data_IF_156158124140
#
_entry.id   IF_156158124140
#
_cell.length_a   1.000
_cell.length_b   1.000
_cell.length_c   1.000
_cell.angle_alpha   90.00
_cell.angle_beta   90.00
_cell.angle_gamma   90.00
#
_symmetry.space_group_name_H-M   'P 1'
#
loop_
_entity.id
_entity.type
_entity.pdbx_description
1 polymer ?
#
# COMPACT_ATOMS: atom_id res chain seq x y z
N UNK A 1 -5.94 8.44 -4.98
CA UNK A 1 -6.94 7.44 -4.42
C UNK A 1 -8.56 8.36 -4.94
N UNK A 2 -9.18 9.27 -4.60
CA UNK A 2 -10.34 9.11 -4.34
C UNK A 2 -10.84 9.12 -5.73
N UNK A 3 -10.39 9.10 -7.08
CA UNK A 3 -11.04 8.82 -8.28
C UNK A 3 -11.33 6.70 -8.26
N UNK A 4 -10.48 6.45 -7.69
CA UNK A 4 -10.14 4.44 -7.82
C UNK A 4 -11.16 4.41 -6.47
N UNK A 5 -11.06 5.02 -5.56
CA UNK A 5 -11.97 4.55 -3.73
C UNK A 5 -12.58 5.61 -3.35
N UNK A 6 -13.39 6.29 -4.40
CA UNK A 6 -14.04 7.32 -3.22
C UNK A 6 -14.93 7.37 -1.87
N UNK A 7 -15.39 6.13 -1.89
CA UNK A 7 -16.29 5.14 -0.88
C UNK A 7 -15.28 4.22 -0.26
N UNK A 8 -15.39 4.39 1.40
CA UNK A 8 -14.58 3.60 1.80
C UNK A 8 -15.33 2.60 3.62
N UNK A 9 -15.43 1.52 3.69
CA UNK A 9 -15.42 1.33 5.01
C UNK A 9 -14.46 1.39 5.86
N UNK A 10 -13.17 0.76 5.79
CA UNK A 10 -12.05 1.02 6.44
C UNK A 10 -10.97 1.54 5.63
N UNK A 11 -10.11 2.47 6.69
CA UNK A 11 -9.08 3.19 5.76
C UNK A 11 -7.93 3.41 7.15
N UNK A 12 -6.91 3.06 6.48
CA UNK A 12 -5.41 3.39 7.48
C UNK A 12 -4.57 4.26 6.06
N UNK A 13 -4.05 5.27 7.37
CA UNK A 13 -2.85 6.62 6.90
C UNK A 13 -2.24 6.97 7.89
N UNK A 14 -0.66 6.68 7.01
CA UNK A 14 0.84 6.94 7.71
C UNK A 14 1.13 8.26 7.04
N UNK A 15 1.95 8.96 7.98
CA UNK A 15 2.67 9.83 7.07
C UNK A 15 3.98 10.33 7.92
N UNK A 16 4.83 10.88 7.33
CA UNK A 16 5.90 11.55 7.93
C UNK A 16 6.71 12.71 6.97
N UNK A 17 7.31 13.71 7.53
CA UNK A 17 7.75 14.66 6.79
C UNK A 17 9.13 14.14 6.34
N UNK A 18 9.79 14.63 4.98
CA UNK A 18 10.61 14.31 4.30
C UNK A 18 11.48 15.83 4.26
N UNK A 19 12.15 16.53 4.04
CA UNK A 19 13.02 17.54 3.31
C UNK A 19 14.33 17.29 2.47
N UNK A 20 13.16 16.76 1.55
CA UNK A 20 14.19 16.54 0.08
C UNK A 20 13.33 17.08 -0.58
N UNK A 21 13.06 17.06 -1.97
CA UNK A 21 12.33 17.25 -3.25
C UNK A 21 11.78 16.16 -3.83
N UNK A 22 10.84 16.39 -4.17
CA UNK A 22 9.72 15.41 -5.16
C UNK A 22 10.37 14.16 -5.68
N UNK A 23 11.54 14.41 -6.71
CA UNK A 23 11.89 13.95 -7.66
C UNK A 23 12.95 12.89 -6.36
N UNK A 24 13.94 13.57 -5.64
CA UNK A 24 14.29 12.47 -4.60
C UNK A 24 13.74 11.52 -3.89
N UNK A 25 12.37 11.98 -3.44
CA UNK A 25 11.49 11.40 -1.99
C UNK A 25 10.79 10.10 -3.20
N UNK A 26 10.43 10.25 -4.43
CA UNK A 26 9.86 9.40 -5.34
C UNK A 26 10.68 8.24 -5.68
N UNK A 27 12.13 8.90 -6.12
CA UNK A 27 13.33 7.49 -6.49
C UNK A 27 12.96 6.89 -5.30
N UNK A 28 13.34 7.40 -4.17
CA UNK A 28 13.39 6.19 -3.01
C UNK A 28 12.10 5.23 -2.53
N UNK A 29 11.05 6.13 -2.95
CA UNK A 29 9.73 5.33 -3.23
C UNK A 29 10.06 3.70 -3.96
N UNK A 30 10.14 4.07 -4.99
CA UNK A 30 10.86 2.98 -6.21
C UNK A 30 11.86 2.27 -5.77
N UNK A 31 13.14 2.88 -5.31
CA UNK A 31 14.21 1.95 -5.18
C UNK A 31 14.18 1.35 -3.53
N UNK A 32 13.68 1.84 -2.72
CA UNK A 32 13.69 1.31 -1.07
C UNK A 32 13.62 0.02 -1.40
N UNK A 33 14.42 -0.86 -1.04
CA UNK A 33 14.47 -2.51 -0.46
C UNK A 33 14.19 -3.05 1.03
N UNK A 34 13.63 -3.72 1.18
CA UNK A 34 13.15 -4.75 2.50
C UNK A 34 14.37 -4.19 3.34
N UNK A 35 15.53 -4.73 2.85
CA UNK A 35 17.11 -4.53 4.17
C UNK A 35 16.90 -3.55 4.61
N UNK A 36 16.18 -2.27 4.31
CA UNK A 36 16.15 -0.87 4.20
C UNK A 36 15.11 -0.85 5.71
N UNK A 37 14.64 -1.93 5.96
CA UNK A 37 13.33 -1.74 6.75
C UNK A 37 13.44 -2.76 7.67
N UNK A 38 14.16 -2.87 8.87
CA UNK A 38 14.38 -4.02 9.77
C UNK A 38 13.21 -4.73 10.45
N UNK A 39 12.74 -3.15 10.90
CA UNK A 39 11.36 -3.64 11.88
C UNK A 39 10.16 -4.46 11.29
N UNK A 40 10.22 -4.12 9.55
CA UNK A 40 9.20 -4.50 8.44
C UNK A 40 9.23 -5.91 8.89
N UNK A 41 10.48 -6.27 8.04
CA UNK A 41 11.15 -7.83 8.46
C UNK A 41 11.11 -8.49 9.22
N UNK A 42 10.73 -7.92 10.18
CA UNK A 42 10.99 -8.62 11.72
C UNK A 42 9.29 -9.40 12.39
N UNK A 43 8.41 -8.50 11.39
CA UNK A 43 7.04 -8.33 11.15
C UNK A 43 6.33 -9.38 10.47
N UNK A 44 7.32 -9.34 9.51
CA UNK A 44 6.60 -10.23 8.20
C UNK A 44 7.42 -11.44 8.26
N UNK A 45 8.47 -11.91 9.37
CA UNK A 45 8.84 -12.93 9.06
C UNK A 45 8.00 -13.89 10.57
N UNK A 46 7.31 -13.27 11.19
CA UNK A 46 6.08 -13.67 11.93
C UNK A 46 4.75 -14.18 11.42
N UNK A 47 4.46 -13.44 10.14
CA UNK A 47 3.87 -14.02 9.50
C UNK A 47 3.89 -15.02 8.51
N UNK A 48 5.03 -15.95 8.75
CA UNK A 48 5.34 -16.31 7.81
C UNK A 48 5.77 -15.99 6.58
N UNK A 49 6.21 -15.16 5.71
CA UNK A 49 6.29 -14.09 4.92
C UNK A 49 7.49 -14.36 4.61
N UNK A 50 8.46 -14.94 3.59
CA UNK A 50 9.66 -14.95 3.21
C UNK A 50 10.09 -13.99 2.22
N UNK A 51 10.46 -12.69 2.39
CA UNK A 51 10.89 -11.62 1.35
C UNK A 51 12.33 -11.20 1.53
N UNK A 52 12.86 -11.70 -0.06
CA UNK A 52 13.83 -11.28 -0.14
C UNK A 52 14.54 -9.46 0.27
N UNK A 53 16.11 -9.51 0.94
CA UNK A 53 16.27 -8.15 1.49
C UNK A 53 16.37 -7.61 0.55
N UNK A 54 16.80 -7.79 -0.61
CA UNK A 54 16.92 -6.74 -1.70
C UNK A 54 15.55 -6.43 -2.32
N UNK A 55 14.35 -6.98 -2.36
CA UNK A 55 13.40 -6.90 -3.29
C UNK A 55 12.90 -5.03 -2.58
N UNK A 56 12.37 -4.68 -3.73
CA UNK A 56 11.70 -3.22 -3.33
C UNK A 56 10.68 -3.40 -2.60
N UNK A 57 10.24 -2.95 -1.90
CA UNK A 57 9.42 -2.80 -1.19
C UNK A 57 8.17 -2.15 -1.47
N UNK A 58 7.85 -1.43 -2.65
CA UNK A 58 7.07 -0.56 -3.00
C UNK A 58 6.74 -1.31 -4.86
N UNK A 59 7.57 -1.20 -5.58
CA UNK A 59 7.51 -1.70 -7.09
C UNK A 59 7.66 -3.03 -6.98
N UNK A 60 7.91 -4.05 -6.11
CA UNK A 60 8.14 -5.84 -6.40
C UNK A 60 6.98 -5.96 -5.62
N UNK A 61 6.95 -5.63 -4.17
CA UNK A 61 6.14 -6.13 -3.03
C UNK A 61 4.37 -5.74 -2.83
N UNK A 62 4.66 -4.54 -3.11
CA UNK A 62 3.49 -3.99 -3.41
C UNK A 62 2.89 -3.98 -4.81
N UNK A 63 2.86 -4.35 -6.10
CA UNK A 63 2.77 -4.16 -6.93
C UNK A 63 2.27 -5.93 -7.11
N UNK A 64 2.62 -7.16 -6.58
CA UNK A 64 2.67 -8.00 -6.46
C UNK A 64 1.03 -8.46 -5.93
N UNK A 65 0.52 -7.80 -5.19
CA UNK A 65 -0.69 -7.51 -4.25
C UNK A 65 -1.79 -7.04 -5.01
N UNK A 66 -1.72 -6.71 -6.02
CA UNK A 66 -2.83 -6.63 -6.77
C UNK A 66 -2.00 -5.51 -8.54
N UNK A 67 -2.82 -4.17 -9.12
CA UNK A 67 -2.67 -3.88 -10.46
C UNK A 67 -2.11 -2.73 -10.06
N UNK A 68 -0.69 -2.18 -10.32
CA UNK A 68 -0.75 -1.17 -10.71
C UNK A 68 -1.77 0.31 -11.36
N UNK A 69 -1.91 1.22 -10.89
CA UNK A 69 -1.97 1.92 -11.84
C UNK A 69 -1.85 3.21 -12.26
N UNK A 70 -2.11 4.22 -13.13
CA UNK A 70 -0.90 5.09 -13.49
C UNK A 70 -1.70 6.24 -12.82
N UNK A 71 -0.66 6.50 -12.14
CA UNK A 71 -0.59 7.91 -11.16
C UNK A 71 -0.37 9.12 -11.38
N UNK A 72 -0.05 10.38 -10.99
CA UNK A 72 0.91 11.80 -11.15
C UNK A 72 2.44 11.27 -10.88
N UNK A 73 3.41 11.94 -10.59
CA UNK A 73 4.43 11.57 -10.28
C UNK A 73 5.06 11.72 -8.92
N UNK A 74 4.04 12.17 -8.31
CA UNK A 74 3.81 12.42 -6.84
C UNK A 74 3.26 11.36 -6.10
N UNK A 75 2.81 10.37 -6.51
CA UNK A 75 1.88 9.30 -6.32
C UNK A 75 2.36 7.68 -6.92
N UNK A 76 2.30 6.94 -5.80
CA UNK A 76 2.43 5.69 -6.49
C UNK A 76 1.18 4.76 -5.68
N UNK A 77 0.33 4.25 -6.93
CA UNK A 77 -1.05 3.76 -6.78
C UNK A 77 -1.17 2.35 -7.15
N UNK A 78 -2.17 1.64 -5.87
CA UNK A 78 -2.36 0.07 -6.44
C UNK A 78 -3.83 -0.54 -6.31
N UNK A 79 -4.21 -1.21 -6.98
CA UNK A 79 -5.64 -1.26 -6.66
C UNK A 79 -5.49 -3.09 -6.75
N UNK A 80 -6.37 -3.69 -6.20
CA UNK A 80 -6.80 -4.88 -5.38
C UNK A 80 -8.10 -5.14 -5.05
N UNK A 81 -8.65 -6.90 -5.78
CA UNK A 81 -9.59 -7.24 -5.39
C UNK A 81 -9.16 -8.36 -4.75
N UNK A 82 -9.84 -8.97 -3.42
CA UNK A 82 -10.19 -9.99 -2.83
C UNK A 82 -11.61 -10.85 -2.65
N UNK A 83 -11.63 -12.21 -3.01
CA UNK A 83 -12.78 -12.81 -2.74
C UNK A 83 -12.56 -13.22 -1.20
N UNK A 84 -14.01 -13.31 -0.03
CA UNK A 84 -13.74 -13.39 1.01
C UNK A 84 -14.34 -15.25 1.11
N UNK A 85 -14.86 -15.28 0.21
CA UNK A 85 -15.27 -16.86 0.53
C UNK A 85 -14.58 -17.27 -0.62
N UNK A 86 -14.91 -19.41 -0.73
CA UNK A 86 -14.18 -19.61 -1.96
C UNK A 86 -15.65 -19.23 -3.39
N UNK A 87 -15.35 -18.18 -3.64
CA UNK A 87 -15.85 -17.19 -5.11
C UNK A 87 -14.98 -17.30 -5.86
N UNK A 88 -15.39 -17.61 -7.50
CA UNK A 88 -14.68 -17.08 -8.25
C UNK A 88 -14.66 -15.36 -8.33
N UNK A 89 -12.93 -15.12 -8.57
CA UNK A 89 -12.64 -13.91 -9.05
C UNK A 89 -13.32 -13.20 -9.94
N UNK A 90 -14.39 -12.49 -9.99
CA UNK A 90 -15.01 -11.70 -11.20
C UNK A 90 -13.87 -10.96 -12.55
N UNK A 91 -14.89 -11.25 -13.33
CA UNK A 91 -13.86 -11.48 -15.04
C UNK A 91 -13.44 -9.52 -15.30
N UNK A 92 -12.21 -9.81 -15.65
CA UNK A 92 -12.00 -8.16 -15.17
C UNK A 92 -10.45 -7.62 -14.98
N UNK A 93 -10.47 -6.50 -15.90
CA UNK A 93 -9.00 -5.99 -14.86
C UNK A 93 -9.36 -5.66 -13.41
N UNK A 94 -8.15 -5.58 -13.00
CA UNK A 94 -8.63 -5.45 -10.94
C UNK A 94 -8.76 -3.70 -10.92
N UNK A 95 -8.76 -2.40 -11.86
CA UNK A 95 -8.85 -1.22 -11.88
C UNK A 95 -10.28 -1.13 -12.32
N UNK A 96 -10.84 -1.88 -13.38
CA UNK A 96 -12.61 -2.27 -13.85
C UNK A 96 -13.27 -2.98 -12.37
N UNK A 97 -12.90 -3.67 -11.99
CA UNK A 97 -13.36 -4.26 -10.90
C UNK A 97 -13.38 -3.34 -9.22
N UNK A 98 -12.44 -2.51 -9.24
CA UNK A 98 -12.22 -1.69 -8.15
C UNK A 98 -13.50 -0.49 -8.46
N UNK A 99 -13.43 -0.53 -9.61
CA UNK A 99 -14.34 0.98 -9.95
C UNK A 99 -15.43 0.35 -10.13
N UNK A 100 -16.26 -0.95 -10.84
CA UNK A 100 -17.64 -1.55 -10.72
C UNK A 100 -17.80 -2.28 -10.29
N UNK A 101 -16.65 -3.10 -9.95
CA UNK A 101 -17.45 -4.60 -9.35
C UNK A 101 -18.73 -4.56 -8.08
N UNK A 102 -19.78 -5.09 -7.79
CA UNK A 102 -20.76 -4.90 -7.27
C UNK A 102 -21.58 -6.27 -6.60
N UNK A 103 -20.54 -7.68 -7.33
CA UNK A 103 -20.56 -9.03 -7.03
C UNK A 103 -20.89 -9.03 -5.25
N UNK A 104 -21.29 -9.92 -4.98
CA UNK A 104 -21.42 -10.14 -3.14
C UNK A 104 -19.86 -11.16 -3.11
N UNK A 105 -19.62 -10.42 -1.58
CA UNK A 105 -18.82 -11.36 -0.83
C UNK A 105 -17.11 -10.67 -1.66
N UNK A 106 -17.17 -9.58 -2.32
CA UNK A 106 -15.82 -9.25 -2.90
C UNK A 106 -15.58 -7.69 -1.84
N UNK A 107 -14.16 -7.51 -1.59
CA UNK A 107 -13.61 -6.66 -1.03
C UNK A 107 -12.61 -5.74 -1.94
N UNK A 108 -13.02 -4.95 -2.53
CA UNK A 108 -12.13 -3.60 -2.53
C UNK A 108 -10.61 -2.66 -2.30
N UNK A 109 -9.82 -3.14 -2.90
CA UNK A 109 -8.56 -2.24 -1.69
C UNK A 109 -8.21 -1.11 -2.58
N UNK A 110 -7.43 -0.28 -2.90
CA UNK A 110 -6.99 0.91 -2.69
C UNK A 110 -5.76 0.59 -2.10
N UNK A 111 -4.71 1.39 -2.67
CA UNK A 111 -3.47 1.90 -1.05
C UNK A 111 -2.63 2.79 -2.60
N UNK A 112 -1.98 3.60 -1.54
CA UNK A 112 -1.04 4.72 -2.45
C UNK A 112 -0.06 4.56 -1.47
N UNK A 113 1.02 5.41 -2.03
CA UNK A 113 2.49 6.02 -1.40
C UNK A 113 2.38 7.24 -2.00
N UNK A 114 2.00 8.40 -1.48
CA UNK A 114 2.27 9.54 -2.14
C UNK A 114 3.00 10.77 -1.74
N UNK A 115 3.79 11.79 -1.68
CA UNK A 115 4.45 12.70 -1.71
C UNK A 115 3.89 14.18 -1.84
N UNK A 116 3.37 14.88 -1.23
CA UNK A 116 2.76 15.82 -1.23
C UNK A 116 2.99 16.97 -0.08
N UNK A 117 3.93 18.08 -0.94
CA UNK A 117 4.11 19.30 0.70
C UNK A 117 5.34 18.98 1.56
N UNK A 118 5.74 18.20 1.08
CA UNK A 118 7.17 17.99 1.80
C UNK A 118 6.38 16.71 3.11
N UNK A 119 5.76 15.86 2.49
CA UNK A 119 5.18 14.67 3.89
C UNK A 119 5.37 13.75 2.50
N UNK A 120 5.86 12.31 3.35
CA UNK A 120 5.27 11.44 2.66
C UNK A 120 4.44 10.77 3.65
N UNK A 121 3.59 10.36 2.33
CA UNK A 121 2.52 9.14 3.04
C UNK A 121 2.35 8.02 2.55
N UNK A 122 1.27 7.17 3.30
CA UNK A 122 0.56 6.00 2.78
C UNK A 122 -1.37 6.18 3.05
N UNK A 123 -2.14 6.05 2.09
CA UNK A 123 -3.30 5.13 2.71
C UNK A 123 -4.20 4.35 1.98
N UNK A 124 -4.38 3.39 2.61
CA UNK A 124 -4.85 2.40 2.51
C UNK A 124 -6.71 2.36 2.92
N UNK A 125 -7.38 1.94 1.61
CA UNK A 125 -8.77 2.46 1.40
C UNK A 125 -9.16 0.88 1.12
N UNK A 126 -10.61 0.12 2.00
CA UNK A 126 -10.98 -0.77 1.85
C UNK A 126 -12.67 -0.80 1.68
N UNK A 127 -13.25 -0.93 0.64
CA UNK A 127 -14.75 -1.28 0.27
C UNK A 127 -15.07 -3.00 0.23
N UNK A 128 -16.41 -3.25 0.85
CA UNK A 128 -16.92 -4.60 0.67
C UNK A 128 -17.82 -4.19 0.24
N UNK A 129 -18.35 -4.92 -1.11
CA UNK A 129 -19.37 -4.59 -2.03
C UNK A 129 -20.91 -5.28 -1.18
N UNK A 130 -20.53 -5.53 -0.58
CA UNK A 130 -22.29 -6.23 0.73
C UNK A 130 -21.78 -5.75 1.84
N UNK A 131 -22.62 -5.97 2.95
CA UNK A 131 -22.82 -5.48 4.34
C UNK A 131 -22.22 -7.00 5.13
N UNK A 132 -22.73 -8.29 4.75
CA UNK A 132 -22.05 -9.38 4.86
C UNK A 132 -20.86 -9.47 5.17
N UNK A 133 -20.16 -8.79 3.43
CA UNK A 133 -18.59 -9.09 3.48
C UNK A 133 -18.06 -8.21 4.11
N UNK A 134 -18.58 -7.04 4.68
CA UNK A 134 -18.10 -6.08 4.96
C UNK A 134 -18.21 -6.28 7.08
N UNK A 135 -19.20 -7.04 7.57
CA UNK A 135 -19.39 -7.24 8.67
C UNK A 135 -18.14 -8.58 9.13
N UNK A 136 -17.72 -9.78 7.65
CA UNK A 136 -17.02 -11.03 8.12
C UNK A 136 -15.38 -10.17 8.08
N UNK A 137 -15.43 -9.34 6.75
CA UNK A 137 -13.61 -8.72 7.25
C UNK A 137 -13.27 -7.68 8.11
N UNK A 138 -14.17 -7.13 8.59
CA UNK A 138 -14.27 -6.41 10.06
C UNK A 138 -13.12 -6.88 10.96
N UNK A 139 -13.39 -7.90 11.54
CA UNK A 139 -12.74 -8.55 13.09
C UNK A 139 -10.93 -8.26 12.01
N UNK A 140 -11.15 -9.80 11.19
CA UNK A 140 -9.89 -9.61 9.85
C UNK A 140 -9.21 -8.17 10.21
N UNK A 141 -9.49 -6.96 9.56
CA UNK A 141 -9.35 -5.44 9.25
C UNK A 141 -8.87 -5.49 10.57
N UNK A 142 -9.30 -5.41 11.69
CA UNK A 142 -9.14 -4.73 13.46
C UNK A 142 -7.55 -5.52 13.66
N UNK A 143 -7.82 -6.84 13.11
CA UNK A 143 -6.45 -7.24 13.59
C UNK A 143 -5.08 -7.32 12.96
N UNK A 144 -5.63 -7.13 11.53
CA UNK A 144 -4.25 -6.84 10.96
C UNK A 144 -3.79 -5.92 10.92
N UNK A 145 -4.31 -4.32 11.16
CA UNK A 145 -4.20 -3.34 10.84
C UNK A 145 -2.86 -2.68 11.38
N UNK A 146 -2.70 -2.90 12.99
CA UNK A 146 -1.76 -2.96 13.75
C UNK A 146 -0.30 -3.29 13.58
N UNK A 147 -0.06 -4.52 12.65
CA UNK A 147 0.66 -4.91 12.66
C UNK A 147 1.42 -4.35 11.01
N UNK A 148 0.16 -4.46 10.54
CA UNK A 148 0.91 -3.74 8.86
C UNK A 148 0.91 -2.54 9.48
N UNK A 149 0.35 -1.57 10.38
CA UNK A 149 0.42 -0.13 10.81
C UNK A 149 2.03 0.00 10.72
N UNK A 150 2.40 -1.11 11.67
CA UNK A 150 3.90 -0.93 11.95
C UNK A 150 4.90 -1.27 10.79
N UNK A 151 4.80 -2.19 10.18
CA UNK A 151 5.49 -1.95 8.58
C UNK A 151 5.26 -1.00 8.03
N UNK A 152 3.78 -0.46 7.67
CA UNK A 152 3.98 0.96 6.91
C UNK A 152 5.06 1.51 7.15
N UNK A 153 4.61 2.07 8.36
CA UNK A 153 5.63 3.15 9.21
C UNK A 153 7.05 2.78 9.26
N UNK A 154 7.60 1.40 9.34
CA UNK A 154 8.73 1.28 9.39
C UNK A 154 9.30 1.14 7.44
N UNK A 155 8.33 1.00 6.38
CA UNK A 155 8.79 1.55 4.90
C UNK A 155 8.83 3.00 4.66
N UNK A 156 7.94 4.13 5.61
CA UNK A 156 8.14 5.13 5.53
C UNK A 156 9.16 5.89 5.83
N UNK A 157 9.86 5.21 7.07
CA UNK A 157 11.00 5.52 7.47
C UNK A 157 12.31 5.25 7.02
N UNK A 158 12.47 4.08 5.75
CA UNK A 158 13.26 3.40 5.32
C UNK A 158 13.17 4.51 3.89
N UNK A 159 12.42 4.63 3.12
CA UNK A 159 12.19 5.63 2.24
C UNK A 159 12.84 6.85 2.72
N UNK A 160 12.48 7.33 3.44
CA UNK A 160 13.15 9.03 4.29
C UNK A 160 14.53 8.99 4.73
N UNK A 161 15.31 8.07 5.21
CA UNK A 161 16.35 7.37 5.07
C UNK A 161 17.51 7.23 3.29
N UNK A 162 16.65 6.91 2.93
CA UNK A 162 17.19 6.52 1.42
C UNK A 162 16.95 7.89 0.39
N UNK A 163 16.07 9.14 1.01
CA UNK A 163 16.36 10.09 -0.09
C UNK A 163 16.83 10.92 0.72
N UNK A 164 16.81 10.64 1.69
CA UNK A 164 17.89 11.60 2.63
C UNK A 164 19.66 11.16 2.61
N UNK A 165 19.98 10.30 2.27
CA UNK A 165 21.28 9.90 2.03
C UNK A 165 21.54 10.26 0.34
N UNK A 166 20.56 10.14 -0.89
CA UNK A 166 20.53 10.72 -1.96
C UNK A 166 20.73 12.12 -2.21
N UNK A 167 19.72 12.75 -1.05
CA UNK A 167 20.31 14.22 -1.23
C UNK A 167 21.16 15.26 -1.11
N UNK A 168 22.04 14.44 0.41
CA UNK A 168 23.27 14.35 0.58
C UNK A 168 24.23 14.40 -0.49
N UNK A 169 24.21 13.43 -1.25
CA UNK A 169 24.91 12.83 -2.26
C UNK A 169 25.22 13.58 -3.51
N UNK A 170 24.30 13.92 -3.69
CA UNK A 170 23.99 15.36 -4.90
C UNK A 170 24.26 16.51 -4.50
N UNK A 171 24.70 17.41 -3.46
CA UNK A 171 24.98 18.53 -3.00
C UNK A 171 26.68 18.52 -2.42
#
# INVERSE_FOLDING_TARGET
>A
MDRLLPHWHFREVHSLAVPADQETVMSAVYEAVWSEAPLARVLMAVTGADVSAERRIVTDSLSAMGDVIPSGDDEFLFAGIQALDDIPRPTGTTAELVERCTDPGIVKVGMNVRFAGGVLSTETRVLATDERTRRRFRPYWLFIRFGSGLTRQSMLRAIRARALRQAAAAG
#
